data_IF_965227500258
#
_entry.id   IF_965227500258
#
_cell.length_a   1.000
_cell.length_b   1.000
_cell.length_c   1.000
_cell.angle_alpha   90.00
_cell.angle_beta   90.00
_cell.angle_gamma   90.00
#
_symmetry.space_group_name_H-M   'P 1'
#
loop_
_entity.id
_entity.type
_entity.pdbx_description
1 polymer ?
#
# COMPACT_ATOMS: atom_id res chain seq x y z
N UNK A 1 4.99 -42.55 -10.97
CA UNK A 1 4.91 -41.85 -12.41
C UNK A 1 3.62 -41.46 -12.80
N UNK A 2 2.65 -42.34 -12.51
CA UNK A 2 0.70 -42.34 -12.73
C UNK A 2 0.58 -40.62 -12.38
N UNK A 3 0.63 -40.02 -10.98
CA UNK A 3 0.21 -38.45 -10.82
C UNK A 3 0.84 -37.86 -11.43
N UNK A 4 1.88 -37.69 -12.08
CA UNK A 4 2.59 -36.40 -12.73
C UNK A 4 1.72 -36.36 -14.39
N UNK A 5 1.43 -37.57 -14.67
CA UNK A 5 -0.22 -37.85 -15.77
C UNK A 5 -1.12 -37.16 -15.11
N UNK A 6 -1.64 -37.25 -14.13
CA UNK A 6 -2.80 -37.07 -13.87
C UNK A 6 -3.30 -35.30 -13.73
N UNK A 7 -1.62 -34.61 -13.74
CA UNK A 7 -1.47 -33.13 -13.23
C UNK A 7 -1.26 -32.98 -14.40
N UNK A 8 -0.88 -33.48 -15.04
CA UNK A 8 -0.94 -32.73 -16.72
C UNK A 8 -2.19 -33.08 -17.50
N UNK A 9 -3.18 -33.40 -17.45
CA UNK A 9 -4.15 -33.66 -17.98
C UNK A 9 -5.61 -32.91 -17.23
N UNK A 10 -4.82 -32.16 -16.12
CA UNK A 10 -5.69 -31.20 -15.29
C UNK A 10 -7.48 -32.04 -14.56
N UNK A 11 -6.34 -33.43 -14.17
CA UNK A 11 -7.39 -34.57 -13.42
C UNK A 11 -7.68 -33.76 -11.47
N UNK A 12 -6.44 -33.29 -11.56
CA UNK A 12 -5.93 -33.06 -10.04
C UNK A 12 -5.29 -31.75 -9.91
N UNK A 13 -5.72 -30.80 -9.19
CA UNK A 13 -4.80 -29.42 -8.60
C UNK A 13 -3.90 -30.07 -8.26
N UNK A 14 -2.55 -29.28 -8.53
CA UNK A 14 -1.75 -29.51 -7.99
C UNK A 14 -1.32 -28.60 -6.30
N UNK A 15 -1.64 -28.98 -5.40
CA UNK A 15 -1.81 -28.49 -4.33
C UNK A 15 -0.41 -28.26 -3.85
N UNK A 16 0.53 -27.09 -3.91
CA UNK A 16 1.88 -26.71 -3.94
C UNK A 16 1.95 -26.07 -2.36
N UNK A 17 1.64 -27.11 -1.49
CA UNK A 17 2.34 -26.68 -0.05
C UNK A 17 3.25 -25.79 0.49
N UNK A 18 3.19 -25.05 0.74
CA UNK A 18 4.54 -23.92 0.94
C UNK A 18 5.36 -24.64 1.89
N UNK A 19 6.78 -24.65 1.40
CA UNK A 19 7.77 -24.88 1.71
C UNK A 19 7.91 -24.60 2.93
N UNK A 20 8.73 -25.21 4.04
CA UNK A 20 8.79 -24.76 5.58
C UNK A 20 10.38 -23.84 5.48
N UNK A 21 10.10 -23.02 5.78
CA UNK A 21 11.38 -21.86 5.47
C UNK A 21 12.38 -22.67 6.77
N UNK A 22 13.58 -23.28 7.02
CA UNK A 22 14.29 -23.26 7.37
C UNK A 22 15.68 -22.26 7.48
N UNK A 23 14.94 -21.13 8.00
CA UNK A 23 15.97 -20.12 8.66
C UNK A 23 17.38 -20.76 9.15
N UNK A 24 18.68 -20.78 8.33
CA UNK A 24 19.80 -21.01 8.60
C UNK A 24 20.60 -19.59 8.71
N UNK A 25 21.02 -19.80 9.64
CA UNK A 25 21.87 -18.04 10.51
C UNK A 25 22.90 -18.49 9.28
N UNK A 26 23.56 -17.64 8.34
CA UNK A 26 24.74 -17.54 7.62
C UNK A 26 25.79 -17.04 8.60
N UNK A 27 26.90 -17.89 7.98
CA UNK A 27 28.36 -17.53 9.19
C UNK A 27 28.62 -15.78 8.07
N UNK A 28 29.10 -14.75 9.19
CA UNK A 28 29.32 -13.39 8.89
C UNK A 28 30.86 -14.03 8.11
N UNK A 29 30.82 -13.62 6.79
CA UNK A 29 32.18 -13.69 6.18
C UNK A 29 33.22 -12.13 5.96
N UNK A 30 34.23 -12.48 6.76
CA UNK A 30 35.32 -11.47 7.10
C UNK A 30 35.78 -12.04 5.37
N UNK A 31 36.84 -10.52 5.71
CA UNK A 31 37.30 -10.58 4.38
C UNK A 31 36.77 -9.56 3.02
N UNK A 32 37.34 -8.57 2.49
CA UNK A 32 38.26 -7.44 2.62
C UNK A 32 37.90 -6.24 2.02
N UNK A 33 38.90 -5.07 2.64
CA UNK A 33 38.39 -3.94 2.55
C UNK A 33 39.34 -3.90 1.16
N UNK A 34 38.59 -3.18 -0.20
CA UNK A 34 39.03 -2.45 -1.44
C UNK A 34 38.89 -1.25 -1.39
N UNK A 35 39.64 0.01 -1.21
CA UNK A 35 39.50 1.44 -1.09
C UNK A 35 39.16 1.69 -2.63
N UNK A 36 37.87 2.12 -2.86
CA UNK A 36 37.43 2.92 -4.14
C UNK A 36 36.79 4.03 -3.65
N UNK A 37 37.68 5.16 -3.60
CA UNK A 37 37.17 6.71 -3.29
C UNK A 37 35.75 7.20 -3.69
N UNK A 38 35.15 7.00 -2.69
CA UNK A 38 33.81 8.40 -2.83
C UNK A 38 32.94 8.70 -3.47
N UNK A 39 31.77 8.12 -3.96
CA UNK A 39 30.49 8.66 -3.63
C UNK A 39 29.92 8.60 -2.59
N UNK A 40 30.04 9.20 -1.49
CA UNK A 40 28.51 8.89 -0.63
C UNK A 40 27.47 8.56 -0.88
N UNK A 41 26.39 8.04 -0.49
CA UNK A 41 25.05 8.07 -0.83
C UNK A 41 24.77 9.52 -0.17
N UNK A 42 24.46 10.69 -0.24
CA UNK A 42 23.82 11.84 0.69
C UNK A 42 22.66 10.44 1.20
N UNK A 43 22.69 10.65 2.52
CA UNK A 43 22.22 9.88 3.45
C UNK A 43 20.63 11.21 3.45
N UNK A 44 19.46 11.08 3.00
CA UNK A 44 18.26 11.80 2.98
C UNK A 44 17.76 12.14 4.09
N UNK A 45 18.06 13.16 4.99
CA UNK A 45 17.69 13.23 6.71
C UNK A 45 16.34 12.53 6.48
N UNK A 46 15.78 11.93 7.86
CA UNK A 46 14.41 11.60 7.83
C UNK A 46 13.67 12.61 7.69
N UNK A 47 12.79 12.58 7.11
CA UNK A 47 11.75 14.16 7.17
C UNK A 47 10.84 14.19 7.95
N UNK A 48 11.72 15.46 8.52
CA UNK A 48 11.01 15.55 9.86
C UNK A 48 10.03 15.62 9.94
N UNK A 49 8.78 14.92 10.75
CA UNK A 49 7.38 14.83 10.89
C UNK A 49 7.35 16.07 11.82
N UNK A 50 6.40 17.05 10.83
CA UNK A 50 6.33 18.45 11.88
C UNK A 50 5.25 18.11 12.68
N UNK A 51 5.42 18.98 14.08
CA UNK A 51 4.30 18.89 14.77
C UNK A 51 2.81 18.93 14.95
N UNK A 52 2.13 17.99 14.79
CA UNK A 52 0.65 17.68 14.57
C UNK A 52 0.23 19.22 15.36
N UNK A 53 0.01 20.70 14.82
CA UNK A 53 -0.72 21.32 15.23
C UNK A 53 -2.30 20.91 15.72
N UNK A 54 -2.22 20.80 17.16
CA UNK A 54 -4.15 20.28 17.36
C UNK A 54 -4.82 21.89 16.83
N UNK A 55 -5.26 21.37 15.40
CA UNK A 55 -6.35 22.71 14.84
C UNK A 55 -7.76 21.67 15.78
N UNK A 56 -8.64 22.81 15.85
CA UNK A 56 -9.92 22.58 16.40
C UNK A 56 -10.77 21.00 16.12
N UNK A 57 -11.08 20.30 16.67
CA UNK A 57 -12.07 19.20 16.10
C UNK A 57 -12.92 19.63 15.42
N UNK A 58 -13.18 19.35 14.29
CA UNK A 58 -13.90 19.07 12.99
C UNK A 58 -14.79 18.27 13.44
N UNK A 59 -16.09 19.13 13.79
CA UNK A 59 -17.38 17.72 14.09
C UNK A 59 -18.07 17.49 12.91
N UNK A 60 -17.95 17.51 11.81
CA UNK A 60 -18.73 17.34 10.46
C UNK A 60 -17.73 17.49 9.30
N UNK A 61 -16.96 16.51 8.98
CA UNK A 61 -16.15 16.85 7.53
C UNK A 61 -17.43 17.19 6.47
N UNK A 62 -18.18 16.89 6.75
CA UNK A 62 -19.08 16.81 5.62
C UNK A 62 -19.83 18.92 5.01
N UNK A 63 -19.60 19.22 5.80
CA UNK A 63 -20.01 20.31 5.77
C UNK A 63 -18.71 21.22 5.60
N UNK A 64 -17.73 21.19 5.59
CA UNK A 64 -16.76 21.49 5.24
C UNK A 64 -15.68 21.17 3.70
N UNK A 65 -16.85 19.77 3.24
CA UNK A 65 -16.62 19.05 1.53
C UNK A 65 -17.44 18.88 0.83
N UNK A 66 -18.69 19.68 1.10
CA UNK A 66 -19.42 19.64 -0.20
C UNK A 66 -19.03 19.16 -1.89
N UNK A 67 -17.85 20.65 -1.90
CA UNK A 67 -17.82 20.65 -3.07
C UNK A 67 -16.73 19.50 -3.38
N UNK A 68 -16.21 18.93 -2.35
CA UNK A 68 -15.05 17.82 -3.17
C UNK A 68 -15.52 16.76 -3.69
N UNK A 69 -14.65 16.55 -4.32
CA UNK A 69 -14.63 15.41 -5.93
C UNK A 69 -14.37 13.98 -4.47
N UNK A 70 -15.09 12.95 -5.06
CA UNK A 70 -14.88 11.42 -4.23
C UNK A 70 -14.37 10.80 -4.82
N UNK A 71 -13.42 9.89 -5.05
CA UNK A 71 -12.70 8.99 -5.16
C UNK A 71 -12.33 7.35 -4.25
N UNK A 72 -12.83 6.55 -4.45
CA UNK A 72 -13.10 5.24 -4.07
C UNK A 72 -11.93 4.80 -4.34
N UNK A 73 -11.13 4.27 -3.09
CA UNK A 73 -9.74 3.78 -3.96
C UNK A 73 -10.09 2.43 -3.72
N UNK A 74 -10.62 1.56 -3.35
CA UNK A 74 -10.60 -0.04 -3.66
C UNK A 74 -12.50 0.01 -3.78
N UNK A 75 -12.80 -1.01 -4.04
CA UNK A 75 -13.66 -1.74 -4.58
C UNK A 75 -14.17 -3.06 -4.06
N UNK A 76 -13.92 -2.74 -2.28
CA UNK A 76 -14.42 -3.85 -1.32
C UNK A 76 -15.86 -3.32 -0.69
N UNK A 77 -16.30 -4.30 0.33
CA UNK A 77 -17.83 -4.33 1.23
C UNK A 77 -17.15 -2.96 2.13
N UNK A 78 -15.68 -2.48 2.53
CA UNK A 78 -15.13 -1.35 3.29
C UNK A 78 -14.17 -0.43 3.01
N UNK A 79 -14.85 0.33 2.12
CA UNK A 79 -14.06 1.30 1.38
C UNK A 79 -13.70 2.58 1.61
N UNK A 80 -12.34 2.86 1.30
CA UNK A 80 -11.43 3.98 1.49
C UNK A 80 -12.57 5.03 0.71
N UNK A 81 -12.71 6.37 0.68
CA UNK A 81 -13.08 7.16 0.05
C UNK A 81 -12.03 8.75 0.16
N UNK A 82 -11.27 8.74 -0.88
CA UNK A 82 -10.30 9.88 -0.60
C UNK A 82 -11.56 11.30 -1.02
N UNK A 83 -11.84 12.07 -0.36
CA UNK A 83 -12.66 13.30 -0.55
C UNK A 83 -11.35 14.40 -0.93
N UNK A 84 -11.41 15.08 -1.90
CA UNK A 84 -10.06 16.22 -2.24
C UNK A 84 -10.90 17.58 -3.17
N UNK A 85 -10.66 18.27 -2.64
CA UNK A 85 -10.72 19.80 -4.06
C UNK A 85 -10.62 19.20 -5.29
N UNK A 86 -9.21 18.81 -5.75
CA UNK A 86 -8.62 18.88 -7.15
C UNK A 86 -7.82 17.64 -6.79
N UNK A 87 -7.78 16.41 -7.45
CA UNK A 87 -6.57 15.81 -7.72
C UNK A 87 -6.43 15.00 -9.15
N UNK A 88 -5.52 14.57 -8.97
CA UNK A 88 -4.68 14.20 -10.53
C UNK A 88 -4.24 12.74 -10.26
N UNK A 89 -4.21 11.74 -11.28
CA UNK A 89 -3.73 10.53 -10.69
C UNK A 89 -2.89 10.84 -11.95
N UNK A 90 -1.29 10.69 -11.59
CA UNK A 90 0.01 10.63 -12.20
C UNK A 90 0.61 9.20 -13.18
N UNK A 91 0.34 8.30 -11.86
CA UNK A 91 0.38 7.15 -12.34
C UNK A 91 -0.57 5.59 -11.70
N UNK A 92 -0.98 4.71 -12.35
CA UNK A 92 -1.59 3.42 -12.04
C UNK A 92 -0.55 2.50 -12.36
N UNK A 93 -0.26 0.97 -11.88
CA UNK A 93 -0.50 0.25 -12.01
C UNK A 93 -1.09 -1.08 -11.44
N UNK A 94 -0.26 -2.03 -11.42
CA UNK A 94 -1.56 -3.35 -11.00
C UNK A 94 -0.98 -3.33 -9.16
N UNK A 95 -0.36 -2.80 -8.99
CA UNK A 95 0.26 -2.63 -7.64
C UNK A 95 0.12 -1.35 -6.45
N UNK A 96 0.23 -0.38 -7.37
CA UNK A 96 0.36 1.06 -7.26
C UNK A 96 -0.42 2.44 -8.02
N UNK A 97 -0.73 2.86 -7.03
CA UNK A 97 -2.03 4.45 -7.62
C UNK A 97 -1.03 5.54 -7.42
N UNK A 98 -0.30 6.69 -7.92
CA UNK A 98 0.26 7.89 -7.80
C UNK A 98 -0.90 8.77 -7.91
N UNK A 99 -0.96 9.68 -6.68
CA UNK A 99 -2.27 11.01 -6.64
C UNK A 99 -1.45 12.05 -6.60
N UNK A 100 -1.87 12.97 -7.26
CA UNK A 100 -1.37 14.30 -6.42
C UNK A 100 -2.80 15.65 -6.39
N UNK A 101 -1.95 16.22 -4.79
CA UNK A 101 -3.12 16.35 -4.60
C UNK A 101 -3.12 18.15 -4.59
N UNK A 102 -3.09 19.39 -4.89
CA UNK A 102 -2.70 20.63 -5.06
C UNK A 102 -2.77 21.13 -3.88
N UNK A 103 -4.68 20.91 -3.08
CA UNK A 103 -4.92 21.24 -1.82
C UNK A 103 -4.33 19.81 -0.82
N UNK A 104 -5.01 20.20 0.85
CA UNK A 104 -5.34 18.93 1.58
C UNK A 104 -6.16 17.78 1.77
N UNK A 105 -6.01 16.78 1.56
CA UNK A 105 -7.48 16.03 1.22
C UNK A 105 -8.04 15.34 2.29
N UNK A 106 -8.67 14.20 2.67
CA UNK A 106 -8.83 13.58 3.82
C UNK A 106 -9.43 12.37 3.15
N UNK A 107 -8.72 11.18 3.75
CA UNK A 107 -9.62 9.62 3.66
C UNK A 107 -10.34 9.42 4.48
N UNK A 108 -11.41 9.09 4.00
CA UNK A 108 -12.89 8.50 4.85
C UNK A 108 -13.03 6.88 4.92
N UNK A 109 -13.43 6.12 6.42
CA UNK A 109 -13.04 5.10 6.20
C UNK A 109 -14.40 5.02 7.36
N UNK A 110 -15.17 3.91 7.30
CA UNK A 110 -16.14 3.50 8.41
C UNK A 110 -15.73 3.28 9.70
N UNK A 111 -14.28 2.36 9.61
CA UNK A 111 -13.90 2.13 11.02
C UNK A 111 -12.48 2.66 11.46
N UNK A 112 -12.44 3.79 10.42
CA UNK A 112 -11.56 4.59 11.34
C UNK A 112 -11.32 5.62 11.43
N UNK A 113 -10.39 6.55 12.23
CA UNK A 113 -10.52 8.01 11.80
C UNK A 113 -10.16 8.71 10.36
N UNK A 114 -10.71 9.67 10.57
CA UNK A 114 -10.66 10.62 9.26
C UNK A 114 -8.56 10.58 9.19
N UNK A 115 -8.26 10.59 8.23
CA UNK A 115 -6.93 11.11 7.60
C UNK A 115 -6.44 11.79 6.83
N UNK A 116 -5.99 13.15 7.41
CA UNK A 116 -5.73 13.92 6.53
C UNK A 116 -4.18 13.64 5.36
N UNK A 117 -4.07 14.00 4.36
CA UNK A 117 -3.20 13.95 3.57
C UNK A 117 -2.78 15.09 3.32
N UNK A 118 -1.41 15.90 3.33
CA UNK A 118 -1.19 17.06 2.81
C UNK A 118 -1.19 17.20 1.36
N UNK A 119 -1.17 18.85 1.22
CA UNK A 119 -0.73 18.73 -0.24
C UNK A 119 0.13 18.13 -0.83
N UNK A 120 0.26 17.52 -2.23
CA UNK A 120 1.72 17.23 -2.72
C UNK A 120 1.09 15.60 -3.32
N UNK A 121 2.15 14.64 -3.39
CA UNK A 121 2.53 13.30 -4.01
C UNK A 121 1.77 12.73 -2.51
N UNK A 122 0.41 11.46 -2.99
CA UNK A 122 0.72 10.67 -2.02
C UNK A 122 0.49 9.19 -3.23
N UNK A 123 0.43 7.96 -2.20
CA UNK A 123 1.28 7.06 -3.02
C UNK A 123 0.35 5.82 -2.38
N UNK A 124 -0.98 5.36 -3.03
CA UNK A 124 -1.43 4.27 -2.62
C UNK A 124 -0.68 2.51 -3.44
N UNK A 125 -1.03 1.90 -2.30
CA UNK A 125 -0.27 0.38 -2.59
C UNK A 125 -1.53 -0.44 -2.53
N UNK A 126 -1.62 -1.12 -3.88
CA UNK A 126 -2.54 -1.83 -3.75
C UNK A 126 -2.24 -3.37 -3.20
N UNK A 127 -2.68 -3.52 -2.10
CA UNK A 127 -2.45 -4.99 -1.26
C UNK A 127 -3.36 -5.99 -1.78
N UNK A 128 -3.09 -7.77 -2.02
CA UNK A 128 -3.87 -8.25 -2.59
C UNK A 128 -3.91 -9.35 -1.63
N UNK A 129 -5.40 -9.02 -0.68
CA UNK A 129 -5.74 -10.02 0.69
C UNK A 129 -6.68 -11.32 0.20
N UNK A 130 -6.02 -12.48 0.36
CA UNK A 130 -6.87 -13.89 0.54
C UNK A 130 -8.00 -13.61 1.60
N UNK A 131 -9.24 -13.81 0.80
CA UNK A 131 -10.40 -13.71 1.63
C UNK A 131 -10.85 -15.77 1.78
N UNK A 132 -10.81 -15.96 2.98
CA UNK A 132 -11.16 -17.13 3.38
C UNK A 132 -12.36 -17.78 3.21
N UNK A 133 -13.33 -16.96 3.33
CA UNK A 133 -14.48 -17.52 2.91
C UNK A 133 -14.89 -17.76 1.81
N UNK A 134 -14.66 -16.58 0.71
CA UNK A 134 -15.17 -16.80 -0.73
C UNK A 134 -13.93 -17.43 -2.05
N UNK A 135 -12.87 -17.95 -1.08
CA UNK A 135 -11.34 -18.27 -1.08
C UNK A 135 -11.18 -17.73 -2.35
N UNK A 136 -11.30 -16.02 -2.67
CA UNK A 136 -10.24 -15.57 -3.71
C UNK A 136 -9.50 -14.66 -3.31
N UNK A 137 -8.34 -13.81 -4.05
CA UNK A 137 -8.00 -12.80 -3.74
C UNK A 137 -8.49 -11.82 -3.98
N UNK A 138 -8.79 -10.42 -3.19
CA UNK A 138 -8.83 -9.27 -3.28
C UNK A 138 -8.02 -8.19 -3.14
N UNK A 139 -8.27 -7.04 -4.10
CA UNK A 139 -7.35 -5.87 -3.70
C UNK A 139 -8.06 -5.48 -2.44
N UNK A 140 -7.11 -4.89 -1.52
CA UNK A 140 -7.21 -4.20 -0.36
C UNK A 140 -6.80 -2.57 -0.40
N UNK A 141 -6.55 -2.03 0.78
CA UNK A 141 -5.95 -0.45 0.77
C UNK A 141 -5.51 -0.25 1.99
N UNK A 142 -4.50 -0.48 2.22
CA UNK A 142 -3.76 -0.36 3.25
C UNK A 142 -2.76 0.76 3.23
#
# INVERSE_FOLDING_TARGET
MIKKLLVFFGIIEEVRTPVQMQWKERPVAEEKLQVAAQKKPEIIPPVQRRAVRNKNRIRNIDDHTENYKEYCLEKTGNQHILKARNYKITGKNDGTEVFFIPEDAFIIHQEHDILCIEKGYFVKYIQQEYNPITQLNENAYD
#
